data_IF_418837411049
#
_entry.id   IF_418837411049
#
_cell.length_a   1.000
_cell.length_b   1.000
_cell.length_c   1.000
_cell.angle_alpha   90.00
_cell.angle_beta   90.00
_cell.angle_gamma   90.00
#
_symmetry.space_group_name_H-M   'P 1'
#
loop_
_entity.id
_entity.type
_entity.pdbx_description
1 polymer ?
#
# COMPACT_ATOMS: atom_id res chain seq x y z
N UNK A 1 21.79 -26.76 13.10
CA UNK A 1 20.64 -26.18 14.41
C UNK A 1 21.15 -24.58 14.30
N UNK A 2 21.66 -23.33 13.68
CA UNK A 2 21.88 -22.29 13.20
C UNK A 2 20.57 -21.40 12.24
N UNK A 3 20.64 -22.81 11.35
CA UNK A 3 19.62 -22.00 9.89
C UNK A 3 18.17 -22.28 11.00
N UNK A 4 17.71 -23.28 11.42
CA UNK A 4 16.59 -22.71 12.04
C UNK A 4 16.00 -21.80 12.55
N UNK A 5 16.64 -20.85 13.09
CA UNK A 5 16.34 -19.94 14.06
C UNK A 5 15.99 -18.56 12.88
N UNK A 6 16.62 -18.66 11.97
CA UNK A 6 15.91 -17.40 11.05
C UNK A 6 14.38 -18.10 10.59
N UNK A 7 14.42 -19.29 9.98
CA UNK A 7 13.36 -19.88 9.22
C UNK A 7 12.30 -19.52 9.74
N UNK A 8 12.34 -19.75 11.88
CA UNK A 8 11.07 -20.20 12.68
C UNK A 8 10.37 -18.28 12.93
N UNK A 9 10.96 -17.88 12.21
CA UNK A 9 10.08 -16.37 11.38
C UNK A 9 9.51 -16.29 10.14
N UNK A 10 9.88 -16.86 9.30
CA UNK A 10 9.26 -17.05 7.87
C UNK A 10 8.14 -18.00 8.35
N UNK A 11 6.88 -17.71 8.32
CA UNK A 11 6.12 -19.06 8.57
C UNK A 11 5.48 -18.97 7.21
N UNK A 12 4.87 -20.51 6.31
CA UNK A 12 4.73 -20.90 5.00
C UNK A 12 5.70 -20.32 3.61
N UNK A 13 7.20 -21.16 4.37
CA UNK A 13 7.98 -21.02 3.21
C UNK A 13 7.57 -21.53 1.82
N UNK A 14 7.62 -20.93 0.69
CA UNK A 14 7.46 -21.73 -0.32
C UNK A 14 8.26 -22.41 -0.85
N UNK A 15 9.50 -21.24 -1.25
CA UNK A 15 10.56 -21.44 -2.30
C UNK A 15 12.12 -20.60 -1.53
N UNK A 16 12.94 -20.92 -1.91
CA UNK A 16 14.43 -20.65 -1.76
C UNK A 16 15.13 -20.01 -3.06
N UNK A 17 15.14 -19.22 -3.17
CA UNK A 17 15.72 -18.94 -4.98
C UNK A 17 17.26 -18.15 -4.09
N UNK A 18 18.56 -18.62 -4.85
CA UNK A 18 19.95 -18.61 -4.71
C UNK A 18 19.51 -17.26 -5.71
N UNK A 19 20.53 -16.23 -4.73
CA UNK A 19 21.62 -14.88 -5.51
C UNK A 19 22.90 -15.85 -5.85
N UNK A 20 23.69 -15.94 -4.69
CA UNK A 20 24.69 -16.03 -4.96
C UNK A 20 25.54 -17.15 -4.03
N UNK A 21 26.62 -17.38 -3.26
CA UNK A 21 27.17 -18.47 -2.48
C UNK A 21 26.89 -18.24 -0.88
N UNK A 22 26.05 -16.59 -1.04
CA UNK A 22 26.38 -16.34 0.35
C UNK A 22 24.45 -15.52 0.78
N UNK A 23 23.78 -15.29 -0.74
CA UNK A 23 22.39 -14.71 -0.68
C UNK A 23 21.25 -15.46 -0.99
N UNK A 24 20.44 -15.06 -0.96
CA UNK A 24 18.98 -16.02 -1.36
C UNK A 24 17.71 -15.17 -0.81
N UNK A 25 17.00 -15.49 -1.62
CA UNK A 25 15.98 -15.12 -1.38
C UNK A 25 14.12 -16.47 -0.86
N UNK A 26 14.00 -15.88 -0.03
CA UNK A 26 12.46 -16.95 0.52
C UNK A 26 11.48 -16.47 0.48
N UNK A 27 10.62 -17.24 -0.11
CA UNK A 27 9.51 -16.63 -0.48
C UNK A 27 8.55 -17.35 -0.30
N UNK A 28 7.56 -16.71 0.67
CA UNK A 28 6.29 -17.20 0.99
C UNK A 28 5.19 -17.32 0.50
N UNK A 29 3.84 -17.04 0.93
CA UNK A 29 2.48 -17.01 0.13
C UNK A 29 2.20 -15.27 -0.11
N UNK A 30 2.81 -14.47 0.62
CA UNK A 30 2.49 -13.16 0.81
C UNK A 30 3.48 -12.31 0.97
N UNK A 31 5.04 -12.76 1.21
CA UNK A 31 6.01 -12.25 1.31
C UNK A 31 7.31 -12.47 0.68
N UNK A 32 7.94 -11.71 0.34
CA UNK A 32 9.68 -12.52 0.40
C UNK A 32 10.45 -11.98 1.09
N UNK A 33 11.82 -12.22 1.34
CA UNK A 33 12.39 -12.44 2.14
C UNK A 33 13.86 -12.41 2.01
N UNK A 34 14.82 -11.30 1.88
CA UNK A 34 16.40 -11.69 1.30
C UNK A 34 17.32 -11.19 2.61
N UNK A 35 17.92 -12.93 2.14
CA UNK A 35 18.63 -13.10 3.43
C UNK A 35 19.79 -13.66 3.21
N UNK A 36 20.89 -13.56 3.76
CA UNK A 36 22.44 -13.40 4.22
C UNK A 36 22.78 -14.57 5.23
N UNK A 37 23.79 -15.60 4.58
CA UNK A 37 24.32 -16.73 5.07
C UNK A 37 26.05 -16.85 5.32
N UNK A 38 26.38 -16.48 6.06
CA UNK A 38 27.92 -16.56 6.11
C UNK A 38 28.65 -17.74 6.50
N UNK A 39 27.80 -18.74 6.72
CA UNK A 39 28.48 -19.94 6.66
C UNK A 39 28.02 -20.66 8.27
N UNK A 40 27.21 -19.46 8.98
CA UNK A 40 27.70 -20.01 10.72
C UNK A 40 25.75 -19.54 10.71
N UNK A 41 25.65 -18.92 10.20
CA UNK A 41 24.18 -17.62 10.69
C UNK A 41 23.55 -17.12 9.60
N UNK A 42 21.95 -17.37 9.72
CA UNK A 42 21.14 -16.83 8.51
C UNK A 42 20.85 -15.51 8.95
N UNK A 43 20.68 -14.70 8.40
CA UNK A 43 19.93 -12.98 8.70
C UNK A 43 19.29 -12.54 7.40
N UNK A 44 18.04 -12.17 8.09
CA UNK A 44 17.35 -11.32 7.12
C UNK A 44 18.09 -9.94 6.97
N UNK A 45 18.06 -9.88 6.04
CA UNK A 45 18.57 -7.97 5.31
C UNK A 45 17.65 -7.27 4.81
N UNK A 46 16.48 -7.88 4.31
CA UNK A 46 15.32 -7.46 3.77
C UNK A 46 13.99 -8.13 3.79
N UNK A 47 12.77 -7.69 3.87
CA UNK A 47 11.28 -8.56 3.65
C UNK A 47 10.23 -7.16 3.16
N UNK A 48 10.09 -7.75 2.39
CA UNK A 48 8.89 -7.49 1.84
C UNK A 48 7.44 -7.66 1.85
N UNK A 49 6.43 -7.23 1.96
CA UNK A 49 5.09 -8.03 1.97
C UNK A 49 4.75 -7.32 0.50
N UNK A 50 4.30 -8.54 0.07
CA UNK A 50 3.76 -8.57 -1.49
C UNK A 50 1.66 -8.82 -0.94
N UNK A 51 1.27 -7.81 -0.41
CA UNK A 51 0.09 -8.36 0.31
C UNK A 51 -0.69 -6.81 -0.49
N UNK A 52 -0.33 -6.29 -1.56
CA UNK A 52 -1.36 -4.82 -1.74
C UNK A 52 -2.58 -5.34 -2.89
N UNK A 53 -3.82 -4.49 -2.23
CA UNK A 53 -4.86 -5.38 -3.59
C UNK A 53 -4.67 -5.14 -4.96
N UNK A 54 -4.39 -6.30 -5.79
CA UNK A 54 -4.26 -6.45 -7.15
C UNK A 54 -2.61 -6.87 -7.49
N UNK A 55 -1.35 -6.94 -6.21
CA UNK A 55 -0.33 -7.46 -6.52
C UNK A 55 -0.36 -8.71 -5.73
N UNK A 56 -0.43 -9.75 -6.14
CA UNK A 56 -0.16 -10.81 -5.17
C UNK A 56 1.02 -12.06 -6.06
N UNK A 57 1.98 -12.36 -4.87
CA UNK A 57 2.94 -13.69 -5.78
C UNK A 57 1.60 -14.89 -6.93
N UNK A 58 1.98 -15.04 -7.72
CA UNK A 58 1.21 -16.24 -7.91
C UNK A 58 1.21 -17.46 -7.58
N UNK A 59 -0.01 -17.62 -7.32
CA UNK A 59 0.00 -18.85 -6.33
C UNK A 59 0.26 -20.46 -6.61
N UNK A 60 1.21 -20.88 -6.08
CA UNK A 60 1.36 -22.17 -6.81
C UNK A 60 3.20 -21.96 -7.80
N UNK A 61 3.16 -21.11 -8.01
CA UNK A 61 4.22 -20.19 -9.03
C UNK A 61 4.84 -19.15 -7.98
N UNK A 62 4.84 -19.25 -7.43
CA UNK A 62 5.66 -17.92 -6.61
C UNK A 62 6.85 -17.92 -7.04
N UNK A 63 7.69 -17.07 -8.05
CA UNK A 63 9.31 -16.98 -8.18
C UNK A 63 9.79 -15.65 -8.13
N UNK A 64 11.43 -15.82 -7.99
CA UNK A 64 11.97 -15.16 -8.44
C UNK A 64 13.04 -14.86 -9.20
N UNK A 65 13.15 -14.08 -10.46
CA UNK A 65 14.61 -14.54 -11.18
C UNK A 65 15.47 -13.78 -11.15
N UNK A 66 16.64 -14.39 -10.44
CA UNK A 66 17.82 -13.21 -10.54
C UNK A 66 18.41 -13.38 -11.88
N UNK A 67 18.61 -12.10 -12.10
CA UNK A 67 19.08 -11.52 -13.37
C UNK A 67 20.64 -11.27 -13.15
N UNK A 68 21.12 -10.83 -11.95
CA UNK A 68 22.59 -11.08 -11.78
C UNK A 68 22.82 -10.63 -10.27
N UNK A 69 24.10 -10.36 -9.92
CA UNK A 69 24.39 -10.52 -8.26
C UNK A 69 23.24 -8.88 -7.53
N UNK A 70 22.90 -8.15 -8.51
CA UNK A 70 22.45 -7.32 -7.64
C UNK A 70 20.65 -6.97 -8.08
N UNK A 71 20.43 -7.58 -9.66
CA UNK A 71 19.10 -7.75 -10.00
C UNK A 71 18.62 -8.19 -9.54
N UNK A 72 16.63 -8.43 -9.01
CA UNK A 72 16.29 -9.57 -9.44
C UNK A 72 14.89 -9.21 -9.48
N UNK A 73 13.94 -9.87 -10.60
CA UNK A 73 12.73 -9.84 -10.59
C UNK A 73 11.93 -10.42 -10.22
N UNK A 74 10.68 -10.15 -9.11
CA UNK A 74 10.13 -10.20 -8.57
C UNK A 74 9.11 -10.82 -9.18
N UNK A 75 7.96 -11.84 -9.25
CA UNK A 75 6.77 -12.01 -10.62
C UNK A 75 5.46 -12.22 -9.47
N UNK A 76 4.54 -11.30 -10.31
CA UNK A 76 3.38 -11.34 -9.39
C UNK A 76 2.64 -11.74 -10.48
N UNK A 77 1.07 -11.78 -10.05
CA UNK A 77 -0.20 -11.98 -10.85
C UNK A 77 -0.38 -10.92 -11.93
N UNK A 78 -0.28 -9.67 -11.89
CA UNK A 78 -0.44 -8.34 -12.54
C UNK A 78 0.73 -8.12 -12.89
N UNK A 79 2.16 -8.23 -12.96
CA UNK A 79 3.36 -7.40 -13.67
C UNK A 79 4.40 -8.42 -12.41
N UNK A 80 5.35 -7.32 -12.21
CA UNK A 80 6.79 -7.59 -11.70
C UNK A 80 7.27 -6.57 -10.86
N UNK A 81 8.28 -6.71 -9.58
CA UNK A 81 8.89 -5.73 -9.32
C UNK A 81 10.09 -5.96 -9.70
N UNK A 82 11.27 -4.95 -10.03
CA UNK A 82 12.34 -5.33 -10.19
C UNK A 82 13.40 -4.14 -9.16
N UNK A 83 13.93 -5.48 -8.46
CA UNK A 83 14.45 -5.49 -6.96
C UNK A 83 16.26 -5.34 -7.71
N UNK A 84 16.75 -3.63 -7.52
CA UNK A 84 18.30 -3.82 -6.86
C UNK A 84 18.63 -3.34 -6.11
N UNK A 85 19.50 -4.33 -5.72
CA UNK A 85 20.52 -4.33 -4.35
C UNK A 85 21.69 -3.19 -4.36
N UNK A 86 21.59 -2.29 -4.96
CA UNK A 86 23.06 -1.57 -5.43
C UNK A 86 22.25 0.11 -5.03
N UNK A 87 20.85 0.08 -5.35
CA UNK A 87 20.15 1.10 -5.01
C UNK A 87 19.17 0.70 -3.68
N UNK A 88 20.01 0.85 -2.58
CA UNK A 88 19.50 0.46 -1.28
C UNK A 88 19.19 1.63 -0.27
N UNK A 89 18.90 2.60 -1.60
CA UNK A 89 18.06 3.65 -1.06
C UNK A 89 17.12 3.72 -2.02
N UNK A 90 16.01 3.15 -1.12
CA UNK A 90 14.60 3.56 -2.05
C UNK A 90 14.52 5.24 -2.41
N UNK A 91 14.64 5.40 -3.54
CA UNK A 91 14.03 6.40 -4.22
C UNK A 91 12.48 6.14 -4.20
N UNK A 92 12.50 7.20 -2.79
CA UNK A 92 11.13 7.01 -2.50
C UNK A 92 10.57 8.15 -3.57
N UNK A 93 9.91 7.36 -4.25
CA UNK A 93 9.06 8.31 -4.96
C UNK A 93 8.09 9.19 -4.22
N UNK A 94 8.11 10.53 -4.03
CA UNK A 94 7.28 11.37 -3.38
C UNK A 94 6.08 11.35 -3.91
N UNK A 95 4.93 10.81 -3.31
CA UNK A 95 3.53 10.58 -3.36
C UNK A 95 2.73 11.73 -3.25
N UNK A 96 1.76 12.04 -4.00
CA UNK A 96 1.39 13.26 -3.86
C UNK A 96 0.33 12.53 -3.34
N UNK A 97 -0.45 13.80 -2.45
CA UNK A 97 -1.43 13.42 -1.62
C UNK A 97 -2.69 13.30 -2.43
N UNK A 98 -4.10 12.83 -2.45
CA UNK A 98 -5.24 12.65 -2.70
C UNK A 98 -5.84 14.03 -3.28
N UNK A 99 -6.22 14.48 -4.40
CA UNK A 99 -7.14 16.01 -4.62
C UNK A 99 -8.24 15.51 -4.63
N UNK A 100 -9.34 16.14 -3.86
CA UNK A 100 -10.13 16.27 -3.46
C UNK A 100 -11.24 17.20 -4.65
N UNK A 101 -12.07 16.84 -4.97
CA UNK A 101 -12.75 16.89 -6.49
C UNK A 101 -14.33 17.48 -6.33
N UNK A 102 -15.18 16.77 -5.19
CA UNK A 102 -16.29 16.96 -4.79
C UNK A 102 -16.56 16.61 -3.49
N UNK A 103 -17.74 17.27 -3.41
CA UNK A 103 -18.92 16.25 -2.02
C UNK A 103 -20.21 16.31 -2.44
N UNK A 104 -20.98 15.23 -2.06
CA UNK A 104 -22.49 15.58 -2.70
C UNK A 104 -22.67 14.86 -0.97
N UNK A 105 -23.86 15.63 -0.46
CA UNK A 105 -24.44 15.20 0.89
C UNK A 105 -26.36 15.20 0.68
N UNK A 106 -26.73 14.03 0.82
CA UNK A 106 -28.29 13.50 0.11
C UNK A 106 -28.47 13.58 -1.49
N UNK A 107 -29.38 14.40 -1.36
CA UNK A 107 -29.84 13.87 -2.96
C UNK A 107 -29.57 15.27 -3.99
N UNK A 108 -29.07 16.42 -2.79
CA UNK A 108 -28.71 17.59 -3.88
C UNK A 108 -27.35 17.53 -4.18
N UNK A 109 -27.08 17.74 -5.69
CA UNK A 109 -25.78 17.70 -6.28
C UNK A 109 -25.18 19.11 -5.72
N UNK A 110 -24.44 19.51 -4.86
CA UNK A 110 -24.00 20.31 -4.49
C UNK A 110 -22.10 20.28 -5.20
N UNK A 111 -22.11 20.17 -6.72
CA UNK A 111 -21.45 20.08 -7.35
C UNK A 111 -20.55 21.78 -7.43
N UNK A 112 -20.08 22.43 -6.31
CA UNK A 112 -19.28 23.13 -6.18
C UNK A 112 -17.86 23.02 -6.40
N UNK A 113 -17.07 23.89 -6.18
CA UNK A 113 -15.04 24.20 -6.26
C UNK A 113 -15.67 24.84 -4.70
N UNK A 114 -15.36 23.37 -3.63
CA UNK A 114 -15.79 23.77 -1.56
C UNK A 114 -14.01 24.52 -1.80
N UNK A 115 -13.90 25.55 -0.82
CA UNK A 115 -13.13 26.44 -0.24
C UNK A 115 -12.90 24.95 1.02
N UNK A 116 -11.93 24.16 0.44
CA UNK A 116 -11.24 23.05 1.43
C UNK A 116 -10.74 23.68 2.59
N UNK A 117 -10.13 24.76 2.97
CA UNK A 117 -9.87 25.03 4.47
C UNK A 117 -11.30 25.48 4.89
N UNK A 118 -12.26 25.06 5.03
CA UNK A 118 -13.97 25.17 5.62
C UNK A 118 -14.29 24.19 6.15
N UNK A 119 -14.58 23.94 7.81
CA UNK A 119 -15.23 22.97 8.12
C UNK A 119 -17.27 22.81 7.33
N UNK A 120 -17.24 21.47 6.99
CA UNK A 120 -18.31 21.22 6.12
C UNK A 120 -19.68 21.10 6.92
N UNK A 121 -20.68 21.78 6.62
CA UNK A 121 -22.10 21.54 6.92
C UNK A 121 -22.55 20.70 6.54
N UNK A 122 -23.29 19.45 6.70
CA UNK A 122 -24.46 18.77 6.42
C UNK A 122 -25.21 18.93 7.37
N UNK A 123 -26.38 19.46 6.72
CA UNK A 123 -27.82 18.91 7.48
C UNK A 123 -28.29 17.26 7.65
N UNK A 124 -28.41 17.14 8.52
CA UNK A 124 -28.85 15.91 9.55
C UNK A 124 -29.61 14.93 8.18
N UNK A 125 -30.53 15.41 7.38
CA UNK A 125 -31.65 15.09 6.72
C UNK A 125 -31.15 14.24 5.08
N UNK A 126 -29.64 14.98 5.62
CA UNK A 126 -28.96 14.90 4.29
C UNK A 126 -27.35 13.82 4.45
N UNK A 127 -27.32 12.88 5.54
CA UNK A 127 -26.38 12.36 6.28
C UNK A 127 -25.74 11.05 5.32
N UNK A 128 -25.82 11.16 4.00
CA UNK A 128 -25.43 10.17 2.91
C UNK A 128 -24.10 11.35 2.70
N UNK A 129 -23.01 10.81 2.59
CA UNK A 129 -21.54 11.98 2.16
C UNK A 129 -20.87 11.03 1.02
N UNK A 130 -21.05 11.68 0.12
CA UNK A 130 -19.91 10.93 -1.07
C UNK A 130 -18.84 12.02 -1.26
N UNK A 131 -17.58 11.65 -1.33
CA UNK A 131 -16.67 12.36 -1.60
C UNK A 131 -15.70 11.62 -2.52
N UNK A 132 -15.66 12.76 -3.39
CA UNK A 132 -14.91 12.59 -4.55
C UNK A 132 -13.37 12.95 -4.50
N UNK A 133 -12.33 12.48 -5.27
CA UNK A 133 -10.76 12.57 -5.23
C UNK A 133 -10.14 12.08 -6.20
N UNK A 134 -9.15 12.73 -6.89
CA UNK A 134 -8.34 12.24 -7.73
C UNK A 134 -6.47 12.02 -7.42
N UNK A 135 -5.74 11.14 -8.22
CA UNK A 135 -4.51 11.10 -7.56
C UNK A 135 -3.88 11.26 -8.58
N UNK A 136 -2.88 11.91 -8.04
CA UNK A 136 -1.58 12.35 -9.66
C UNK A 136 -1.16 11.00 -10.11
N UNK A 137 -1.20 10.27 -10.92
CA UNK A 137 -0.51 9.37 -11.42
C UNK A 137 0.84 9.68 -12.18
N UNK A 138 1.26 11.23 -11.64
CA UNK A 138 2.53 11.59 -13.11
C UNK A 138 3.54 10.04 -13.32
N UNK A 139 3.59 9.42 -12.35
CA UNK A 139 4.61 8.43 -12.22
C UNK A 139 4.03 7.18 -12.10
N UNK A 140 3.61 6.76 -13.14
CA UNK A 140 2.53 5.40 -13.65
C UNK A 140 3.27 3.80 -12.96
N UNK A 141 3.32 4.25 -11.23
CA UNK A 141 2.86 3.45 -10.76
C UNK A 141 1.78 2.12 -10.38
N UNK A 142 1.47 1.35 -9.47
CA UNK A 142 0.21 0.98 -9.07
C UNK A 142 0.01 1.80 -7.77
N UNK A 143 -0.54 3.06 -7.76
CA UNK A 143 -1.06 3.89 -6.83
C UNK A 143 -2.48 3.31 -6.53
N UNK A 144 -2.79 3.56 -4.83
CA UNK A 144 -3.62 2.88 -4.04
C UNK A 144 -4.25 4.04 -3.24
N UNK A 145 -5.41 4.35 -2.74
CA UNK A 145 -6.13 4.85 -1.74
C UNK A 145 -6.40 4.34 -0.61
N UNK A 146 -6.25 5.30 0.30
CA UNK A 146 -6.60 4.74 1.79
C UNK A 146 -7.14 5.84 2.97
N UNK A 147 -8.41 5.50 3.14
CA UNK A 147 -8.99 6.92 3.77
C UNK A 147 -9.38 6.45 5.54
N UNK A 148 -9.47 7.53 6.46
CA UNK A 148 -9.88 7.43 7.64
C UNK A 148 -10.84 7.93 8.30
N UNK A 149 -12.40 7.67 8.49
CA UNK A 149 -12.78 9.04 9.19
C UNK A 149 -12.67 8.71 10.39
N UNK A 150 -12.21 9.61 10.76
CA UNK A 150 -12.05 9.63 12.57
C UNK A 150 -13.46 10.01 13.26
N UNK A 151 -13.27 9.34 14.48
CA UNK A 151 -14.42 9.04 15.43
C UNK A 151 -15.09 7.79 15.02
N UNK A 152 -15.31 7.11 13.43
CA UNK A 152 -16.16 6.16 12.93
C UNK A 152 -14.22 4.75 12.95
N UNK A 153 -13.56 5.04 12.21
CA UNK A 153 -13.02 4.26 12.23
C UNK A 153 -11.27 4.04 12.86
N UNK A 154 -11.40 2.90 13.53
CA UNK A 154 -10.25 2.82 14.27
C UNK A 154 -8.40 2.90 13.90
N UNK A 155 -8.74 2.17 12.48
CA UNK A 155 -7.51 2.29 11.83
C UNK A 155 -7.52 2.26 10.02
N UNK A 156 -6.74 2.88 9.55
CA UNK A 156 -7.09 3.38 8.42
C UNK A 156 -7.26 1.98 7.24
N UNK A 157 -8.37 2.20 6.38
CA UNK A 157 -8.73 1.16 5.27
C UNK A 157 -7.82 0.20 4.54
N UNK A 158 -8.17 -0.96 4.34
CA UNK A 158 -6.96 -1.63 3.46
C UNK A 158 -6.94 -0.49 1.48
N UNK A 159 -5.40 -0.85 1.20
CA UNK A 159 -5.17 -0.32 0.46
C UNK A 159 -6.27 -0.09 -1.11
N UNK A 160 -6.85 0.40 -1.60
CA UNK A 160 -7.86 0.44 -2.68
C UNK A 160 -7.47 1.56 -3.80
N UNK A 161 -7.86 0.88 -4.99
CA UNK A 161 -7.99 2.12 -6.45
C UNK A 161 -9.50 2.87 -6.41
N UNK A 162 -9.41 3.46 -5.39
CA UNK A 162 -10.76 4.17 -5.36
C UNK A 162 -10.42 5.91 -5.95
N UNK A 163 -11.61 6.36 -6.68
CA UNK A 163 -11.90 7.62 -7.06
C UNK A 163 -13.03 8.09 -6.28
N UNK A 164 -14.20 7.77 -5.10
CA UNK A 164 -14.71 8.06 -4.55
C UNK A 164 -14.93 7.44 -3.47
N UNK A 165 -15.29 8.04 -2.16
CA UNK A 165 -15.71 6.90 -0.75
C UNK A 165 -17.24 7.64 -0.80
N UNK A 166 -18.10 6.65 0.02
CA UNK A 166 -19.52 7.58 0.32
C UNK A 166 -19.75 6.47 1.80
N UNK A 167 -20.39 7.49 2.48
CA UNK A 167 -20.87 6.94 4.21
C UNK A 167 -22.10 7.44 4.47
N UNK A 168 -23.24 6.40 4.71
CA UNK A 168 -24.28 6.18 4.65
C UNK A 168 -25.14 6.37 5.92
N UNK A 169 -25.54 7.07 6.23
CA UNK A 169 -26.50 7.83 7.30
C UNK A 169 -25.26 8.07 8.53
N UNK A 170 -24.47 8.66 8.28
CA UNK A 170 -23.67 9.28 9.34
C UNK A 170 -24.27 9.99 10.18
N UNK A 171 -24.03 9.58 11.50
CA UNK A 171 -24.87 10.00 12.78
C UNK A 171 -24.10 11.35 12.98
N UNK A 172 -25.22 12.41 13.91
CA UNK A 172 -24.39 13.44 14.54
C UNK A 172 -23.33 13.63 14.96
N UNK A 173 -22.39 14.57 14.75
CA UNK A 173 -20.96 14.50 14.94
C UNK A 173 -20.19 15.58 14.18
N UNK A 174 -18.99 15.60 14.85
CA UNK A 174 -17.28 15.68 13.93
C UNK A 174 -17.05 15.21 13.74
N UNK A 175 -17.12 15.09 12.29
CA UNK A 175 -15.98 14.18 11.48
C UNK A 175 -15.04 14.72 10.91
N UNK A 176 -13.50 14.11 10.62
CA UNK A 176 -12.00 14.51 9.88
C UNK A 176 -12.10 12.98 9.07
N UNK A 177 -11.98 13.30 7.69
CA UNK A 177 -11.63 12.29 6.87
C UNK A 177 -10.45 12.58 6.39
N UNK A 178 -9.27 11.58 6.05
CA UNK A 178 -7.95 11.54 6.57
C UNK A 178 -8.00 10.79 5.15
N UNK A 179 -7.25 11.28 3.78
CA UNK A 179 -7.42 10.55 2.64
C UNK A 179 -5.52 10.74 2.52
N UNK A 180 -4.55 9.23 1.85
CA UNK A 180 -3.60 9.61 1.63
C UNK A 180 -3.47 8.50 0.31
N UNK A 181 -2.65 8.47 0.07
CA UNK A 181 -1.49 7.74 -0.98
C UNK A 181 -0.85 6.18 -0.90
N UNK A 182 -0.88 5.24 -1.28
CA UNK A 182 0.16 4.63 -1.15
C UNK A 182 0.63 3.74 -2.60
N UNK A 183 1.85 3.54 -2.49
CA UNK A 183 2.34 2.42 -3.70
C UNK A 183 1.65 1.29 -3.01
N UNK A 184 1.69 0.75 -2.00
CA UNK A 184 0.98 -0.35 -1.52
C UNK A 184 2.40 -1.01 -0.88
N UNK A 185 3.89 -0.38 -0.60
CA UNK A 185 5.22 -1.08 -0.51
C UNK A 185 5.53 0.01 1.02
N UNK A 186 4.55 0.32 1.83
CA UNK A 186 4.82 1.13 2.99
C UNK A 186 5.32 2.67 2.85
N UNK A 187 4.62 3.24 1.56
CA UNK A 187 5.03 4.57 1.17
C UNK A 187 3.83 5.39 1.27
N UNK A 188 3.90 6.42 1.55
CA UNK A 188 2.50 7.13 2.21
C UNK A 188 2.75 8.69 1.67
N UNK A 189 1.73 8.96 1.13
CA UNK A 189 1.86 10.60 0.57
C UNK A 189 1.44 11.63 2.11
N UNK A 190 1.62 12.50 2.06
CA UNK A 190 1.10 13.48 2.99
C UNK A 190 -0.40 13.08 3.03
N UNK A 191 -1.01 13.38 4.48
CA UNK A 191 -2.09 13.28 4.76
C UNK A 191 -3.25 14.63 3.59
N UNK A 192 -4.83 14.36 2.91
CA UNK A 192 -5.76 15.60 2.60
C UNK A 192 -6.45 15.12 3.79
N UNK A 193 -6.60 16.09 4.67
CA UNK A 193 -7.97 16.11 5.24
C UNK A 193 -8.96 16.95 5.34
N UNK A 194 -10.31 16.64 5.46
CA UNK A 194 -11.64 17.29 5.01
C UNK A 194 -12.39 16.94 6.56
N UNK A 195 -12.75 18.67 7.00
CA UNK A 195 -13.74 18.44 8.41
C UNK A 195 -15.46 18.80 8.08
#
# INVERSE_FOLDING_TARGET
QHLNRCFETIHDLKRIVPIDSEESWAITGSSVYRFFYDGYIARIREAYKVEADNLSLITAYENISVLNDSLSLICLDAGFILHDSHRSKRQTVELSAPNLEFIHAGKEQNAGFMDLNKTIHIPYKDNTVTVGFSVNAAFAGNLFVQYQLEEMDSTWSAPKRLNSISYARLPQGKYILRLRTTDGLNNYSPDTLLE
#
